data_IF_108451790352
#
_entry.id   IF_108451790352
#
_cell.length_a   1.000
_cell.length_b   1.000
_cell.length_c   1.000
_cell.angle_alpha   90.00
_cell.angle_beta   90.00
_cell.angle_gamma   90.00
#
_symmetry.space_group_name_H-M   'P 1'
#
loop_
_entity.id
_entity.type
_entity.pdbx_description
1 polymer ?
#
# COMPACT_ATOMS: atom_id res chain seq x y z
N UNK A 1 23.79 -55.77 29.66
CA UNK A 1 24.81 -55.35 29.14
C UNK A 1 24.36 -55.43 27.41
N UNK A 2 23.04 -54.29 26.88
CA UNK A 2 23.67 -52.97 26.71
C UNK A 2 24.81 -52.94 25.56
N UNK A 3 24.39 -52.76 24.02
CA UNK A 3 24.70 -51.66 23.32
C UNK A 3 23.76 -51.80 22.13
N UNK A 4 22.67 -50.94 22.27
CA UNK A 4 21.58 -50.58 21.10
C UNK A 4 22.25 -49.27 20.34
N UNK A 5 23.28 -49.57 19.29
CA UNK A 5 23.95 -48.39 18.46
C UNK A 5 22.45 -47.74 17.55
N UNK A 6 22.54 -46.61 17.81
CA UNK A 6 21.16 -45.49 17.28
C UNK A 6 21.97 -44.73 16.27
N UNK A 7 21.41 -45.49 15.30
CA UNK A 7 22.15 -44.69 14.00
C UNK A 7 21.01 -43.70 13.63
N UNK A 8 20.68 -42.51 14.33
CA UNK A 8 19.94 -41.57 13.50
C UNK A 8 20.41 -40.88 12.05
N UNK A 9 20.18 -41.62 10.99
CA UNK A 9 20.43 -40.97 9.77
C UNK A 9 19.08 -39.39 9.65
N UNK A 10 20.09 -38.11 10.08
CA UNK A 10 20.41 -37.19 9.98
C UNK A 10 19.90 -36.84 8.19
N UNK A 11 18.69 -37.40 7.91
CA UNK A 11 17.98 -37.13 6.05
C UNK A 11 17.61 -35.70 6.55
N UNK A 12 18.48 -34.42 6.15
CA UNK A 12 18.56 -33.39 6.24
C UNK A 12 18.05 -33.25 5.22
N UNK A 13 17.39 -32.41 5.19
CA UNK A 13 16.07 -30.91 4.12
C UNK A 13 16.81 -31.00 3.11
N UNK A 14 16.60 -31.77 1.87
CA UNK A 14 17.40 -31.39 0.65
C UNK A 14 16.26 -31.84 -0.22
N UNK A 15 15.18 -31.12 0.38
CA UNK A 15 13.84 -30.96 -0.70
C UNK A 15 13.33 -29.82 -1.08
N UNK A 16 13.51 -28.42 -0.79
CA UNK A 16 13.43 -26.96 -0.99
C UNK A 16 14.53 -27.12 -2.09
N UNK A 17 15.60 -27.18 -2.55
CA UNK A 17 16.53 -27.11 -3.50
C UNK A 17 16.01 -27.14 -4.99
N UNK A 18 15.49 -28.47 -5.10
CA UNK A 18 15.00 -28.69 -6.36
C UNK A 18 14.11 -27.90 -7.00
N UNK A 19 12.54 -27.37 -5.57
CA UNK A 19 11.80 -26.65 -6.04
C UNK A 19 11.84 -25.42 -6.63
N UNK A 20 13.39 -25.01 -5.66
CA UNK A 20 13.30 -23.73 -6.31
C UNK A 20 14.10 -23.14 -7.21
N UNK A 21 15.64 -24.38 -7.75
CA UNK A 21 15.84 -24.73 -9.28
C UNK A 21 14.89 -25.05 -10.36
N UNK A 22 13.73 -25.76 -10.12
CA UNK A 22 12.25 -26.29 -10.77
C UNK A 22 11.97 -24.35 -11.19
N UNK A 23 11.94 -23.97 -9.77
CA UNK A 23 10.92 -22.55 -10.27
C UNK A 23 11.77 -21.67 -10.75
N UNK A 24 12.86 -21.48 -10.60
CA UNK A 24 14.03 -20.86 -11.57
C UNK A 24 14.03 -21.38 -12.82
N UNK A 25 13.91 -22.71 -13.43
CA UNK A 25 13.77 -22.91 -14.82
C UNK A 25 12.78 -22.70 -15.35
N UNK A 26 11.53 -22.87 -14.71
CA UNK A 26 10.34 -22.63 -14.64
C UNK A 26 9.85 -21.22 -14.96
N UNK A 27 10.63 -20.28 -14.43
CA UNK A 27 10.52 -18.66 -14.74
C UNK A 27 11.45 -18.39 -15.68
N UNK A 28 12.51 -18.90 -16.29
CA UNK A 28 13.02 -19.33 -18.04
C UNK A 28 12.28 -19.58 -18.91
N UNK A 29 11.52 -20.19 -18.86
CA UNK A 29 10.72 -20.81 -20.00
C UNK A 29 9.80 -19.94 -20.66
N UNK A 30 9.99 -19.59 -21.87
CA UNK A 30 8.94 -18.11 -22.54
C UNK A 30 7.72 -18.89 -22.70
N UNK A 31 6.64 -17.95 -22.14
CA UNK A 31 5.47 -18.30 -22.30
C UNK A 31 5.02 -17.51 -23.54
N UNK A 32 5.23 -17.77 -24.70
CA UNK A 32 5.03 -17.18 -26.39
C UNK A 32 4.01 -17.50 -26.00
N UNK A 33 2.71 -17.23 -25.67
CA UNK A 33 1.41 -17.39 -26.00
C UNK A 33 0.52 -16.08 -26.31
N UNK A 34 0.61 -15.32 -27.69
CA UNK A 34 0.05 -14.25 -27.53
C UNK A 34 -1.46 -14.00 -26.83
N UNK A 35 -0.92 -13.19 -26.07
CA UNK A 35 -2.30 -12.80 -24.87
C UNK A 35 -3.54 -12.22 -25.74
N UNK A 36 -4.15 -13.32 -25.63
CA UNK A 36 -5.85 -12.84 -25.88
C UNK A 36 -6.40 -11.23 -26.20
N UNK A 37 -6.50 -10.86 -26.98
CA UNK A 37 -7.32 -9.26 -27.18
C UNK A 37 -8.05 -8.76 -26.02
N UNK A 38 -9.18 -10.06 -25.86
CA UNK A 38 -10.09 -9.28 -24.85
C UNK A 38 -9.09 -9.25 -23.46
N UNK A 39 -8.09 -10.28 -22.93
CA UNK A 39 -7.20 -9.68 -21.87
C UNK A 39 -6.69 -7.80 -21.89
N UNK A 40 -5.72 -7.87 -23.11
CA UNK A 40 -5.57 -6.33 -23.51
C UNK A 40 -6.30 -5.21 -23.28
N UNK A 41 -7.64 -5.48 -23.49
CA UNK A 41 -8.66 -4.55 -23.96
C UNK A 41 -8.87 -3.91 -22.26
N UNK A 42 -8.96 -5.29 -21.55
CA UNK A 42 -9.63 -5.30 -20.08
C UNK A 42 -8.45 -4.46 -19.58
N UNK A 43 -7.17 -4.45 -19.59
CA UNK A 43 -5.82 -4.34 -18.78
C UNK A 43 -5.68 -2.58 -18.93
N UNK A 44 -5.98 -2.32 -20.40
CA UNK A 44 -6.32 -1.17 -20.86
C UNK A 44 -7.49 -0.27 -20.34
N UNK A 45 -8.25 -0.74 -19.66
CA UNK A 45 -9.74 -0.15 -19.23
C UNK A 45 -9.37 0.03 -17.66
N UNK A 46 -8.41 -0.96 -16.94
CA UNK A 46 -8.31 -0.78 -15.68
C UNK A 46 -6.85 -0.05 -15.52
N UNK A 47 -5.78 0.21 -16.64
CA UNK A 47 -5.06 1.44 -16.22
C UNK A 47 -6.00 2.81 -16.71
N UNK A 48 -6.40 2.80 -17.41
CA UNK A 48 -7.32 4.46 -17.70
C UNK A 48 -8.21 4.49 -16.40
N UNK A 49 -8.74 3.13 -15.77
CA UNK A 49 -9.44 3.69 -14.71
C UNK A 49 -8.63 4.63 -13.00
N UNK A 50 -7.01 3.55 -13.44
CA UNK A 50 -6.08 3.73 -12.19
C UNK A 50 -5.16 5.57 -12.39
N UNK A 51 -5.30 5.53 -13.93
CA UNK A 51 -4.58 6.61 -14.07
C UNK A 51 -5.63 8.20 -13.77
N UNK A 52 -7.46 7.65 -14.33
CA UNK A 52 -8.69 8.60 -13.53
C UNK A 52 -8.75 9.01 -11.71
N UNK A 53 -8.07 7.66 -11.47
CA UNK A 53 -8.15 7.88 -10.03
C UNK A 53 -6.99 8.77 -9.65
N UNK A 54 -5.63 8.67 -10.08
CA UNK A 54 -4.74 8.96 -9.38
C UNK A 54 -4.73 10.65 -9.71
N UNK A 55 -5.14 10.96 -10.94
CA UNK A 55 -5.35 12.50 -11.18
C UNK A 55 -6.73 12.87 -10.36
N UNK A 56 -7.92 12.44 -10.25
CA UNK A 56 -8.32 13.07 -9.39
C UNK A 56 -8.05 12.77 -8.18
N UNK A 57 -7.15 11.85 -7.33
CA UNK A 57 -6.75 11.77 -6.14
C UNK A 57 -5.96 13.62 -5.76
N UNK A 58 -4.60 13.56 -6.80
CA UNK A 58 -3.89 14.52 -7.07
C UNK A 58 -4.96 16.15 -6.99
N UNK A 59 -5.80 15.74 -7.53
CA UNK A 59 -6.44 17.21 -7.79
C UNK A 59 -7.07 17.87 -6.49
N UNK A 60 -7.88 16.71 -5.83
CA UNK A 60 -8.21 16.74 -4.72
C UNK A 60 -6.90 17.07 -3.67
N UNK A 61 -6.35 16.15 -3.73
CA UNK A 61 -4.99 16.74 -2.46
C UNK A 61 -4.47 18.41 -2.55
N UNK A 62 -4.86 18.82 -3.92
CA UNK A 62 -3.89 20.28 -4.19
C UNK A 62 -5.05 20.91 -3.82
N UNK A 63 -6.12 21.18 -4.74
CA UNK A 63 -7.32 22.12 -3.74
C UNK A 63 -7.42 21.83 -1.93
N UNK A 64 -7.25 20.76 -1.29
CA UNK A 64 -7.67 20.35 0.08
C UNK A 64 -5.80 21.29 0.42
N UNK A 65 -4.78 20.92 -0.59
CA UNK A 65 -3.82 21.87 0.32
C UNK A 65 -3.73 23.51 0.25
N UNK A 66 -4.18 23.74 -0.98
CA UNK A 66 -4.25 25.25 -1.17
C UNK A 66 -5.94 25.85 -0.16
N UNK A 67 -6.35 25.08 -0.52
CA UNK A 67 -7.60 25.49 0.66
C UNK A 67 -7.08 25.59 1.94
N UNK A 68 -6.61 24.54 2.72
CA UNK A 68 -6.02 24.02 3.95
C UNK A 68 -4.90 25.66 4.15
N UNK A 69 -4.15 26.13 3.20
CA UNK A 69 -3.09 26.69 3.62
C UNK A 69 -3.51 28.11 3.54
N UNK A 70 -4.59 28.35 2.18
CA UNK A 70 -5.33 29.47 2.35
C UNK A 70 -6.20 30.18 3.31
N UNK A 71 -6.99 29.36 4.19
CA UNK A 71 -7.73 29.40 5.19
C UNK A 71 -6.94 29.80 6.54
N UNK A 72 -6.26 29.06 6.66
CA UNK A 72 -4.87 29.46 8.02
C UNK A 72 -4.21 30.05 7.48
N UNK A 73 -3.68 31.12 6.61
CA UNK A 73 -3.00 32.52 6.46
C UNK A 73 -4.11 33.35 6.05
N UNK A 74 -5.35 32.87 5.89
CA UNK A 74 -6.62 34.05 6.45
C UNK A 74 -7.21 34.35 7.93
N UNK A 75 -6.63 33.23 8.55
CA UNK A 75 -7.19 33.31 9.74
C UNK A 75 -6.24 34.73 10.58
N UNK A 76 -6.78 35.34 11.96
CA UNK A 76 -6.52 35.80 12.87
C UNK A 76 -5.42 35.34 13.62
N UNK A 77 -4.98 34.18 13.64
CA UNK A 77 -4.04 33.23 14.18
C UNK A 77 -2.52 33.80 14.42
N UNK A 78 -2.03 33.77 15.23
CA UNK A 78 -0.59 34.41 15.72
C UNK A 78 0.37 33.48 14.90
N UNK A 79 0.10 32.08 14.61
CA UNK A 79 1.36 31.19 13.94
C UNK A 79 0.37 30.77 13.15
N UNK A 80 -0.49 31.44 12.35
CA UNK A 80 -1.00 30.99 11.11
C UNK A 80 0.11 30.63 9.88
N UNK A 81 1.56 31.29 10.04
CA UNK A 81 2.30 30.58 9.03
C UNK A 81 2.58 29.45 8.98
N UNK A 82 3.30 29.00 10.55
CA UNK A 82 4.00 27.64 11.41
C UNK A 82 2.45 26.68 10.92
N UNK A 83 1.54 26.49 11.54
CA UNK A 83 0.21 25.91 10.76
C UNK A 83 0.72 25.20 9.44
N UNK A 84 0.12 26.65 8.43
CA UNK A 84 0.46 26.55 6.97
C UNK A 84 1.82 25.66 6.29
N UNK A 85 3.05 25.93 6.85
CA UNK A 85 3.97 25.46 7.15
C UNK A 85 3.86 23.46 7.17
N UNK A 86 3.62 23.59 8.78
CA UNK A 86 2.94 22.36 8.67
C UNK A 86 1.96 21.44 7.59
N UNK A 87 0.99 21.92 7.49
CA UNK A 87 0.30 21.07 5.81
C UNK A 87 0.99 21.28 4.86
N UNK A 88 1.70 22.05 4.47
CA UNK A 88 2.49 21.75 3.25
C UNK A 88 3.89 20.56 3.61
N UNK A 89 3.96 20.45 4.54
CA UNK A 89 5.29 19.53 4.65
C UNK A 89 4.41 17.99 4.64
N UNK A 90 3.31 18.01 5.53
CA UNK A 90 2.44 17.03 5.92
C UNK A 90 1.80 16.23 4.36
N UNK A 91 1.44 17.14 3.36
CA UNK A 91 0.54 17.35 2.01
C UNK A 91 1.95 16.42 0.97
N UNK A 92 3.04 17.48 1.15
CA UNK A 92 4.11 16.93 0.52
C UNK A 92 5.19 16.15 0.50
N UNK A 93 5.11 15.24 2.02
CA UNK A 93 5.22 13.83 2.09
C UNK A 93 4.18 12.90 1.38
N UNK A 94 2.77 13.14 1.78
CA UNK A 94 1.71 12.66 1.13
C UNK A 94 1.60 12.26 0.01
N UNK A 95 1.95 13.45 -0.67
CA UNK A 95 2.43 13.29 -2.40
C UNK A 95 3.78 12.58 -2.83
N UNK A 96 4.45 13.14 -2.15
CA UNK A 96 5.87 12.29 -2.20
C UNK A 96 5.55 10.91 -2.29
N UNK A 97 5.09 10.77 -1.53
CA UNK A 97 5.03 8.75 -1.23
C UNK A 97 3.75 8.28 -2.26
N UNK A 98 2.52 9.18 -2.64
CA UNK A 98 2.27 8.76 -3.60
C UNK A 98 2.39 8.48 -5.06
N UNK A 99 3.24 9.28 -5.03
CA UNK A 99 4.00 9.59 -6.43
C UNK A 99 4.88 7.92 -6.48
N UNK A 100 5.75 7.57 -5.20
CA UNK A 100 6.77 6.65 -4.99
C UNK A 100 6.31 5.64 -5.32
N UNK A 101 4.99 5.09 -4.03
CA UNK A 101 4.11 4.15 -4.52
C UNK A 101 3.65 3.94 -5.89
N UNK A 102 3.14 4.70 -7.33
CA UNK A 102 2.40 4.37 -8.57
C UNK A 102 4.02 4.29 -9.40
N UNK A 103 5.15 4.65 -9.09
CA UNK A 103 5.90 4.66 -10.16
C UNK A 103 6.22 3.15 -10.44
N UNK A 104 6.15 2.49 -11.63
CA UNK A 104 6.10 1.26 -12.09
C UNK A 104 4.99 0.20 -12.34
N UNK A 105 4.08 0.96 -11.71
CA UNK A 105 2.36 0.25 -11.80
C UNK A 105 1.96 0.13 -12.68
N UNK A 106 2.17 1.35 -13.73
CA UNK A 106 1.70 1.71 -14.94
C UNK A 106 1.18 0.76 -15.87
N UNK A 107 2.68 0.37 -16.61
CA UNK A 107 2.77 -0.28 -17.54
C UNK A 107 3.61 -1.89 -17.41
N UNK A 108 3.15 -3.03 -17.79
CA UNK A 108 3.75 -4.02 -17.79
C UNK A 108 5.19 -3.88 -18.26
N UNK A 109 6.46 -4.66 -17.41
CA UNK A 109 7.79 -4.64 -18.70
C UNK A 109 7.45 -5.45 -19.64
N UNK A 110 6.76 -6.20 -19.28
CA UNK A 110 6.85 -7.00 -20.46
C UNK A 110 5.41 -7.53 -21.15
N UNK A 111 5.00 -7.88 -22.15
CA UNK A 111 3.83 -8.40 -22.77
C UNK A 111 3.33 -10.05 -22.67
N UNK A 112 4.13 -10.69 -21.40
CA UNK A 112 3.92 -11.91 -21.45
C UNK A 112 3.03 -12.30 -20.21
N UNK A 113 2.34 -13.25 -20.22
CA UNK A 113 1.89 -13.43 -19.33
C UNK A 113 2.22 -13.56 -17.67
N UNK A 114 3.73 -13.65 -17.72
CA UNK A 114 3.94 -13.53 -16.55
C UNK A 114 4.12 -11.98 -16.33
N UNK A 115 4.78 -11.50 -17.36
CA UNK A 115 5.23 -9.45 -16.93
C UNK A 115 3.54 -9.00 -16.24
N UNK A 116 2.33 -9.44 -16.65
CA UNK A 116 0.99 -9.42 -16.00
C UNK A 116 0.73 -9.65 -14.43
N UNK A 117 1.07 -11.53 -14.23
CA UNK A 117 1.21 -11.62 -12.75
C UNK A 117 1.76 -10.95 -11.92
N UNK A 118 3.49 -10.58 -12.69
CA UNK A 118 4.44 -9.92 -11.64
C UNK A 118 4.00 -8.37 -11.16
N UNK A 119 3.23 -7.58 -12.24
CA UNK A 119 2.56 -6.44 -12.18
C UNK A 119 1.46 -6.66 -11.14
N UNK A 120 0.67 -7.68 -11.22
CA UNK A 120 -0.62 -8.35 -9.83
C UNK A 120 0.24 -8.37 -8.94
N UNK A 121 1.32 -9.21 -8.53
CA UNK A 121 2.18 -8.96 -7.27
C UNK A 121 2.66 -7.69 -6.74
N UNK A 122 2.97 -6.78 -7.89
CA UNK A 122 3.96 -5.50 -7.21
C UNK A 122 2.42 -4.51 -6.98
N UNK A 123 1.33 -5.09 -7.71
CA UNK A 123 0.39 -4.22 -7.02
C UNK A 123 0.13 -4.28 -5.69
N UNK A 124 -0.26 -5.68 -5.19
CA UNK A 124 -0.43 -6.43 -3.93
C UNK A 124 0.43 -5.79 -2.69
N UNK A 125 1.95 -5.95 -3.22
CA UNK A 125 2.74 -5.64 -2.29
C UNK A 125 2.51 -4.17 -2.00
N UNK A 126 2.37 -3.17 -2.93
CA UNK A 126 2.39 -1.78 -3.27
C UNK A 126 1.01 -1.30 -2.25
N UNK A 127 -0.03 -1.81 -2.59
CA UNK A 127 -1.26 -1.82 -1.85
C UNK A 127 -1.01 -2.16 0.17
N UNK A 128 -0.17 -3.18 0.27
CA UNK A 128 0.38 -3.30 1.67
C UNK A 128 1.36 -2.39 2.15
N UNK A 129 1.92 -1.75 1.57
CA UNK A 129 3.05 -0.69 1.78
C UNK A 129 1.78 0.62 1.64
N UNK A 130 0.71 0.72 1.59
CA UNK A 130 0.25 1.67 1.25
C UNK A 130 -0.92 1.94 2.85
N UNK A 131 -1.10 0.86 2.99
CA UNK A 131 -1.90 0.31 4.60
C UNK A 131 -0.97 1.17 5.64
N UNK A 132 0.53 0.30 5.45
CA UNK A 132 1.53 0.66 6.21
C UNK A 132 2.16 1.92 6.53
N UNK A 133 2.20 3.01 5.23
CA UNK A 133 2.17 4.29 5.46
C UNK A 133 1.02 5.08 5.83
N UNK A 134 0.01 4.77 5.89
CA UNK A 134 -1.23 5.39 6.33
C UNK A 134 -1.30 5.28 7.92
N UNK A 135 -1.33 4.27 8.44
CA UNK A 135 -0.61 4.10 9.89
C UNK A 135 0.55 5.03 10.21
N UNK A 136 1.60 4.90 9.84
CA UNK A 136 2.69 5.85 10.32
C UNK A 136 2.06 7.04 10.19
N UNK A 137 1.70 7.67 8.92
CA UNK A 137 1.03 9.01 8.55
C UNK A 137 0.39 9.47 10.14
N UNK A 138 -0.61 8.63 10.31
CA UNK A 138 -1.67 8.93 11.62
C UNK A 138 -0.63 9.21 12.80
N UNK A 139 0.31 8.16 13.06
CA UNK A 139 1.16 8.31 14.30
C UNK A 139 1.74 9.50 14.29
N UNK A 140 2.41 9.80 13.15
CA UNK A 140 3.08 11.10 13.15
C UNK A 140 2.44 12.29 13.62
N UNK A 141 1.08 12.28 12.17
CA UNK A 141 0.17 13.40 12.57
C UNK A 141 -0.32 13.79 13.93
N UNK A 142 -0.64 12.37 15.00
CA UNK A 142 -1.02 12.63 16.31
C UNK A 142 0.07 12.95 16.92
N UNK A 143 1.20 12.27 17.10
CA UNK A 143 2.73 13.09 17.65
C UNK A 143 2.62 14.38 17.28
N UNK A 144 2.79 14.89 16.28
CA UNK A 144 3.24 16.84 16.07
C UNK A 144 1.87 16.88 16.56
N UNK A 145 0.88 17.22 16.69
CA UNK A 145 -0.20 17.50 17.50
C UNK A 145 -0.21 17.11 18.90
N UNK A 146 0.42 16.04 19.46
CA UNK A 146 0.49 16.27 20.69
C UNK A 146 1.93 17.03 21.08
N UNK A 147 2.61 16.90 20.74
CA UNK A 147 3.99 18.29 20.61
C UNK A 147 3.54 20.12 20.66
N UNK A 148 2.73 19.88 19.63
CA UNK A 148 2.27 21.28 19.38
C UNK A 148 1.47 21.59 20.37
N UNK A 149 -0.10 21.16 20.92
CA UNK A 149 -0.41 21.48 22.17
C UNK A 149 0.44 21.45 23.35
N UNK A 150 1.32 20.47 23.61
CA UNK A 150 2.52 20.48 24.53
C UNK A 150 3.35 22.19 24.48
N UNK A 151 3.73 22.23 23.52
CA UNK A 151 4.29 23.60 23.12
C UNK A 151 3.14 24.76 23.29
N UNK A 152 1.74 24.47 23.25
CA UNK A 152 0.88 25.82 23.70
C UNK A 152 0.51 25.73 24.82
N UNK A 153 1.22 24.76 26.36
CA UNK A 153 0.53 25.19 27.61
C UNK A 153 1.91 26.36 27.94
N UNK A 154 3.01 26.04 27.01
CA UNK A 154 3.81 26.99 27.38
C UNK A 154 3.72 28.56 27.06
N UNK A 155 2.60 28.88 26.28
CA UNK A 155 2.10 30.39 25.79
C UNK A 155 3.21 30.55 24.06
N UNK A 156 3.97 29.63 23.44
CA UNK A 156 4.70 30.12 22.53
C UNK A 156 4.06 30.00 21.03
N UNK A 157 2.62 28.97 21.23
CA UNK A 157 1.64 28.47 20.25
C UNK A 157 0.45 28.90 20.74
N UNK A 158 -0.53 28.78 19.63
CA UNK A 158 -2.28 28.80 20.38
C UNK A 158 -2.23 27.44 19.87
N UNK A 159 -3.18 26.84 20.78
CA UNK A 159 -3.75 25.71 20.77
C UNK A 159 -3.85 25.01 19.97
N UNK A 160 -4.17 23.94 19.08
CA UNK A 160 -5.30 23.80 18.34
C UNK A 160 -6.18 23.15 18.07
N UNK A 161 -6.49 22.94 19.62
CA UNK A 161 -8.03 22.11 20.26
C UNK A 161 -8.28 23.25 21.76
N UNK A 162 -8.97 24.74 21.10
CA UNK A 162 -9.42 25.58 21.77
C UNK A 162 -10.69 25.37 22.50
N UNK A 163 -11.72 24.83 22.31
CA UNK A 163 -12.84 25.00 23.06
C UNK A 163 -13.96 23.51 23.28
N UNK A 164 -13.72 22.69 22.77
CA UNK A 164 -14.50 21.18 23.16
C UNK A 164 -13.17 19.85 22.76
N UNK A 165 -12.21 19.38 24.33
CA UNK A 165 -11.24 18.24 24.05
C UNK A 165 -12.16 16.86 23.68
N UNK A 166 -13.18 17.06 24.62
CA UNK A 166 -14.55 16.13 24.26
C UNK A 166 -14.81 15.68 23.05
N UNK A 167 -14.88 16.64 21.88
CA UNK A 167 -15.80 16.40 20.30
C UNK A 167 -14.24 16.34 19.77
N UNK A 168 -13.04 16.56 20.42
CA UNK A 168 -11.69 16.04 19.01
C UNK A 168 -11.62 15.06 19.75
N UNK A 169 -11.50 14.52 20.87
CA UNK A 169 -11.70 13.15 21.21
C UNK A 169 -12.23 11.98 20.36
N UNK A 170 -13.42 12.42 20.99
CA UNK A 170 -14.43 11.24 20.29
C UNK A 170 -14.41 11.41 18.61
N UNK A 171 -14.03 12.54 18.20
CA UNK A 171 -13.87 12.78 16.38
C UNK A 171 -12.60 12.02 16.15
N UNK A 172 -11.43 12.11 16.93
CA UNK A 172 -10.48 11.24 16.41
C UNK A 172 -10.30 10.27 16.87
N UNK A 173 -11.32 9.55 17.76
CA UNK A 173 -11.36 8.25 18.29
C UNK A 173 -12.35 7.59 17.20
N UNK A 174 -13.36 7.87 16.43
CA UNK A 174 -14.07 7.45 15.89
C UNK A 174 -13.34 7.40 14.18
N UNK A 175 -12.87 8.63 13.46
CA UNK A 175 -11.78 8.54 12.53
C UNK A 175 -10.54 7.42 12.77
N UNK A 176 -9.99 6.76 14.02
CA UNK A 176 -9.15 6.00 13.89
C UNK A 176 -9.80 4.29 14.02
N UNK A 177 -10.84 4.62 14.83
CA UNK A 177 -11.71 3.21 14.12
C UNK A 177 -12.10 2.82 13.35
N UNK A 178 -12.98 3.84 12.15
CA UNK A 178 -12.88 3.73 10.90
C UNK A 178 -11.67 3.57 9.99
N UNK A 179 -11.24 3.84 10.27
CA UNK A 179 -9.52 3.69 9.36
C UNK A 179 -9.27 2.56 9.86
N UNK A 180 -9.40 1.90 10.89
CA UNK A 180 -8.65 0.72 11.48
C UNK A 180 -9.78 -0.34 10.96
N UNK A 181 -11.12 -0.14 10.64
CA UNK A 181 -12.49 -1.47 10.13
C UNK A 181 -11.54 -1.39 8.49
N UNK A 182 -11.59 -0.20 8.10
CA UNK A 182 -10.88 -0.17 6.71
C UNK A 182 -10.17 -1.08 6.33
N UNK A 183 -8.92 -0.29 7.15
CA UNK A 183 -7.37 -1.04 7.32
C UNK A 183 -7.97 -2.75 6.99
N UNK A 184 -8.35 -2.93 7.78
CA UNK A 184 -8.66 -4.42 7.94
C UNK A 184 -9.84 -5.37 6.66
N UNK A 185 -10.61 -4.34 6.57
CA UNK A 185 -11.56 -4.56 5.18
C UNK A 185 -10.50 -5.04 3.93
N UNK A 186 -9.79 -3.97 3.60
CA UNK A 186 -8.88 -3.62 2.65
C UNK A 186 -7.93 -4.74 2.53
N UNK A 187 -7.21 -4.96 3.53
CA UNK A 187 -6.14 -6.32 3.95
C UNK A 187 -6.76 -7.34 3.71
N UNK A 188 -7.92 -7.78 4.15
CA UNK A 188 -9.07 -9.10 4.06
C UNK A 188 -9.25 -9.19 2.23
N UNK A 189 -8.96 -7.54 1.59
CA UNK A 189 -9.74 -8.04 -0.09
C UNK A 189 -8.25 -8.47 -0.44
N UNK A 190 -7.08 -7.72 -0.07
CA UNK A 190 -5.50 -8.01 -0.48
C UNK A 190 -5.42 -9.65 -0.73
N UNK A 191 -5.76 -10.22 0.45
CA UNK A 191 -5.79 -11.47 0.43
C UNK A 191 -6.51 -12.50 -0.24
N UNK A 192 -7.61 -11.83 -0.68
CA UNK A 192 -8.58 -12.65 -1.31
C UNK A 192 -8.17 -12.73 -2.91
N UNK A 193 -7.48 -11.62 -3.07
CA UNK A 193 -6.88 -11.15 -4.34
C UNK A 193 -6.00 -12.44 -4.90
N UNK A 194 -4.87 -11.86 -3.61
CA UNK A 194 -3.53 -13.15 -3.44
C UNK A 194 -4.15 -14.38 -4.06
N UNK A 195 -5.02 -15.07 -2.91
CA UNK A 195 -5.57 -16.58 -3.43
C UNK A 195 -5.82 -16.84 -4.31
N UNK A 196 -6.91 -15.79 -5.62
CA UNK A 196 -7.68 -16.09 -6.38
C UNK A 196 -6.55 -15.86 -7.78
N UNK A 197 -5.11 -15.32 -7.91
CA UNK A 197 -3.83 -15.07 -8.40
C UNK A 197 -3.61 -16.44 -7.76
N UNK A 198 -3.23 -17.47 -7.12
CA UNK A 198 -2.41 -18.26 -6.32
C UNK A 198 -3.32 -19.78 -7.49
N UNK A 199 -4.80 -19.48 -7.56
CA UNK A 199 -5.89 -20.47 -7.95
C UNK A 199 -5.54 -20.55 -9.49
N UNK A 200 -5.38 -19.10 -9.89
CA UNK A 200 -5.23 -19.31 -11.61
C UNK A 200 -4.07 -19.44 -12.03
N UNK A 201 -2.78 -19.64 -11.60
CA UNK A 201 -1.92 -20.18 -11.71
C UNK A 201 -1.73 -21.44 -11.27
N UNK A 202 -2.41 -22.15 -10.47
CA UNK A 202 -2.67 -23.29 -10.65
C UNK A 202 -3.19 -24.17 -11.95
N UNK A 203 -4.52 -23.32 -11.79
CA UNK A 203 -5.32 -24.34 -13.16
C UNK A 203 -4.57 -24.24 -14.39
N UNK A 204 -3.97 -22.98 -14.67
CA UNK A 204 -2.96 -22.97 -15.98
C UNK A 204 -1.91 -24.34 -15.96
N UNK A 205 -1.48 -24.47 -14.78
CA UNK A 205 -0.51 -25.86 -14.22
C UNK A 205 -1.10 -26.92 -14.89
N UNK A 206 -2.51 -27.10 -14.67
CA UNK A 206 -3.26 -28.35 -14.55
C UNK A 206 -3.34 -28.65 -16.46
N UNK A 207 -3.92 -27.61 -16.94
CA UNK A 207 -4.57 -27.28 -18.17
C UNK A 207 -3.34 -27.63 -19.14
N UNK A 208 -1.95 -27.23 -18.53
CA UNK A 208 -0.87 -27.21 -19.85
C UNK A 208 -0.21 -28.97 -19.36
N UNK A 209 -0.36 -29.19 -18.17
CA UNK A 209 0.12 -31.04 -17.94
C UNK A 209 -0.94 -31.75 -18.68
N UNK A 210 -2.04 -31.46 -19.14
CA UNK A 210 -2.99 -32.19 -19.83
C UNK A 210 -2.99 -32.36 -21.18
N UNK A 211 -2.33 -31.15 -21.88
CA UNK A 211 -2.07 -31.30 -22.85
C UNK A 211 -0.82 -31.50 -23.78
N UNK A 212 0.55 -32.03 -22.87
CA UNK A 212 1.22 -33.14 -23.16
C UNK A 212 1.59 -34.52 -22.99
#
# INVERSE_FOLDING_TARGET
MSNENNGKSKVGRHGDDGLQELANIWQQAPCEMPVPNAIRENIRRQERRIRMTALLEWAGSIAVGIGGVYLTLASEMRDAPWRALLVLVLLTWAMAFSVSNRRGVWDPLEESTRGYLDLARLRLERKRRMLRFTWILLIVELGIFAVWQGVSYFGWLEPIFTKDIGFVIGWLLTFTVGLGIWSVWYSRRIKKSEIQIDTWQQENFETTKNKL
#
